data_IF_653254856454
#
_entry.id   IF_653254856454
#
_cell.length_a   1.000
_cell.length_b   1.000
_cell.length_c   1.000
_cell.angle_alpha   90.00
_cell.angle_beta   90.00
_cell.angle_gamma   90.00
#
_symmetry.space_group_name_H-M   'P 1'
#
loop_
_entity.id
_entity.type
_entity.pdbx_description
1 polymer ?
#
# COMPACT_ATOMS: atom_id res chain seq x y z
N UNK A 1 -6.33 34.66 4.28
CA UNK A 1 -6.73 33.13 4.26
C UNK A 1 -5.77 31.74 4.36
N UNK A 2 -5.24 31.72 4.57
CA UNK A 2 -3.98 30.43 4.58
C UNK A 2 -4.18 29.21 4.97
N UNK A 3 -4.50 28.35 4.32
CA UNK A 3 -4.79 27.12 4.36
C UNK A 3 -3.73 26.13 4.37
N UNK A 4 -3.43 26.08 5.66
CA UNK A 4 -1.90 25.23 6.07
C UNK A 4 -2.41 23.84 5.91
N UNK A 5 -2.22 22.83 4.81
CA UNK A 5 -2.52 21.69 4.80
C UNK A 5 -1.45 20.69 5.75
N UNK A 6 -1.75 20.84 6.89
CA UNK A 6 -0.65 19.53 7.52
C UNK A 6 -0.49 18.37 6.92
N UNK A 7 1.08 18.36 7.26
CA UNK A 7 1.64 16.94 5.99
C UNK A 7 0.79 15.96 7.23
N UNK A 8 0.67 14.63 6.64
CA UNK A 8 0.46 13.30 6.55
C UNK A 8 1.46 12.87 7.57
N UNK A 9 2.69 13.54 8.69
CA UNK A 9 3.49 12.93 9.41
C UNK A 9 3.34 12.72 10.54
N UNK A 10 2.07 13.19 11.01
CA UNK A 10 1.93 12.98 12.29
C UNK A 10 1.41 11.65 13.09
N UNK A 11 1.17 10.36 12.00
CA UNK A 11 1.01 9.23 12.30
C UNK A 11 2.70 8.38 12.62
N UNK A 12 3.48 8.82 12.10
CA UNK A 12 4.86 8.71 12.41
C UNK A 12 5.29 8.22 13.75
N UNK A 13 5.12 9.50 14.62
CA UNK A 13 5.84 9.91 16.11
C UNK A 13 5.02 8.85 16.54
N UNK A 14 3.38 8.96 16.53
CA UNK A 14 2.58 8.16 17.77
C UNK A 14 2.82 6.58 17.78
N UNK A 15 3.54 6.21 16.45
CA UNK A 15 3.48 4.14 16.10
C UNK A 15 5.04 4.14 16.85
N UNK A 16 5.52 5.15 17.42
CA UNK A 16 6.82 3.97 18.04
C UNK A 16 7.57 3.85 17.02
N UNK A 17 9.04 3.40 17.42
CA UNK A 17 10.46 3.58 17.00
C UNK A 17 9.90 1.92 16.08
N UNK A 18 10.76 2.14 14.70
CA UNK A 18 10.90 0.44 13.90
C UNK A 18 12.31 -0.14 14.46
N UNK A 19 11.80 -2.05 14.86
CA UNK A 19 12.67 -2.63 15.34
C UNK A 19 12.73 -3.35 14.83
N UNK A 20 11.98 -3.34 13.74
CA UNK A 20 12.39 -4.90 12.48
C UNK A 20 11.36 -4.39 11.40
N UNK A 21 11.79 -4.84 10.24
CA UNK A 21 11.17 -4.28 8.80
C UNK A 21 11.25 -5.98 8.32
N UNK A 22 10.28 -6.12 7.42
CA UNK A 22 9.52 -7.39 6.52
C UNK A 22 9.58 -7.60 5.44
N UNK A 23 9.23 -8.20 4.25
CA UNK A 23 8.86 -7.70 3.53
C UNK A 23 7.45 -8.55 3.14
N UNK A 24 7.10 -9.14 4.03
CA UNK A 24 6.15 -10.21 4.59
C UNK A 24 5.21 -9.76 5.33
N UNK A 25 3.95 -9.47 5.69
CA UNK A 25 3.32 -9.42 6.56
C UNK A 25 3.53 -11.14 7.59
N UNK A 26 3.46 -11.87 7.31
CA UNK A 26 3.82 -13.02 8.07
C UNK A 26 5.64 -13.06 8.85
N UNK A 27 6.36 -12.26 8.46
CA UNK A 27 7.11 -11.85 9.55
C UNK A 27 7.16 -11.23 9.97
N UNK A 28 6.20 -10.07 9.74
CA UNK A 28 5.90 -8.73 10.89
C UNK A 28 5.26 -9.60 11.90
N UNK A 29 3.71 -10.45 11.56
CA UNK A 29 3.25 -11.74 12.91
C UNK A 29 3.87 -12.12 12.89
N UNK A 30 5.48 -12.59 12.70
CA UNK A 30 6.13 -13.89 14.11
C UNK A 30 6.88 -12.79 14.73
N UNK A 31 7.55 -11.52 14.33
CA UNK A 31 7.93 -11.08 15.22
C UNK A 31 7.10 -10.10 16.53
N UNK A 32 6.12 -9.70 16.00
CA UNK A 32 5.36 -9.54 16.98
C UNK A 32 4.79 -10.66 18.27
N UNK A 33 4.33 -12.12 17.51
CA UNK A 33 4.38 -12.62 18.42
C UNK A 33 5.37 -13.46 19.12
N UNK A 34 7.06 -12.94 19.21
CA UNK A 34 8.38 -13.26 19.86
C UNK A 34 8.64 -11.91 20.90
N UNK A 35 7.87 -10.47 20.38
CA UNK A 35 7.65 -9.70 21.51
C UNK A 35 6.80 -9.73 22.33
N UNK A 36 5.77 -10.46 21.98
CA UNK A 36 4.35 -10.65 23.10
C UNK A 36 5.25 -11.55 23.85
N UNK A 37 5.66 -12.80 23.61
CA UNK A 37 6.31 -13.84 24.26
C UNK A 37 7.57 -13.33 24.84
N UNK A 38 8.26 -12.29 24.34
CA UNK A 38 9.45 -11.76 25.67
C UNK A 38 8.55 -10.62 26.62
N UNK A 39 7.28 -10.73 26.74
CA UNK A 39 5.93 -9.79 27.39
C UNK A 39 6.66 -8.23 27.14
N UNK A 40 6.33 -7.74 25.79
CA UNK A 40 6.08 -6.49 25.70
C UNK A 40 5.09 -6.07 25.14
N UNK A 41 4.30 -5.26 26.01
CA UNK A 41 2.55 -4.95 25.55
C UNK A 41 2.27 -5.19 24.74
N UNK A 42 0.99 -5.68 24.14
CA UNK A 42 0.71 -5.81 22.58
C UNK A 42 0.20 -4.54 22.51
N UNK A 43 -0.12 -3.58 23.21
CA UNK A 43 -0.63 -2.14 22.90
C UNK A 43 0.24 -1.31 22.86
N UNK A 44 1.66 -2.07 22.72
CA UNK A 44 2.97 -0.81 22.39
C UNK A 44 3.27 -1.54 21.11
N UNK A 45 2.86 -2.39 20.60
CA UNK A 45 3.11 -2.88 19.49
C UNK A 45 2.01 -2.49 17.95
N UNK A 46 2.49 -1.92 16.89
CA UNK A 46 2.51 -1.87 16.00
C UNK A 46 2.87 -2.41 14.42
N UNK A 47 2.25 -2.39 13.49
CA UNK A 47 2.77 -3.66 12.38
C UNK A 47 2.50 -1.99 11.44
N UNK A 48 3.38 -1.44 10.68
CA UNK A 48 2.74 -0.15 9.64
C UNK A 48 3.26 -0.70 8.63
N UNK A 49 2.60 -0.37 7.45
CA UNK A 49 2.91 -0.86 6.23
C UNK A 49 3.61 0.12 5.75
N UNK A 50 4.44 0.38 5.52
CA UNK A 50 5.32 1.37 4.55
C UNK A 50 5.55 1.64 2.90
N UNK A 51 6.02 2.62 2.45
CA UNK A 51 5.74 2.62 1.15
C UNK A 51 4.76 2.20 0.46
N UNK A 52 3.53 2.60 0.83
CA UNK A 52 2.21 2.14 0.00
C UNK A 52 2.04 2.65 -1.52
N UNK A 53 1.95 1.98 -2.44
CA UNK A 53 1.55 1.76 -3.41
C UNK A 53 0.18 1.25 -3.86
N UNK A 54 -0.33 2.49 -4.76
CA UNK A 54 -2.24 1.92 -5.31
C UNK A 54 -1.87 1.68 -6.17
N UNK A 55 -2.22 0.55 -6.74
CA UNK A 55 -2.32 -0.47 -7.95
C UNK A 55 -3.40 -0.13 -8.40
N UNK A 56 -4.01 0.25 -9.45
CA UNK A 56 -4.91 0.42 -10.18
C UNK A 56 -4.93 -1.35 -11.06
N UNK A 57 -5.91 -2.26 -10.44
CA UNK A 57 -5.67 -3.45 -11.30
C UNK A 57 -7.16 -3.35 -12.29
N UNK A 58 -6.74 -3.23 -13.91
CA UNK A 58 -7.85 -3.51 -14.70
C UNK A 58 -8.15 -5.26 -14.50
N UNK A 59 -9.85 -5.47 -14.43
CA UNK A 59 -9.82 -6.52 -14.22
C UNK A 59 -10.49 -7.01 -15.61
N UNK A 60 -10.31 -6.21 -16.43
CA UNK A 60 -11.29 -7.04 -17.77
C UNK A 60 -12.02 -5.63 -18.34
N UNK A 61 -12.48 -5.75 -19.95
CA UNK A 61 -12.97 -4.67 -20.61
C UNK A 61 -14.59 -4.69 -20.48
N UNK A 62 -14.82 -4.04 -20.00
CA UNK A 62 -16.30 -2.79 -19.56
C UNK A 62 -17.11 -3.24 -21.15
N UNK A 63 -17.59 -4.22 -21.16
CA UNK A 63 -18.59 -4.49 -21.93
C UNK A 63 -20.26 -5.44 -22.36
N UNK A 64 -20.71 -5.36 -23.10
CA UNK A 64 -22.73 -5.18 -22.72
C UNK A 64 -22.74 -6.69 -22.71
N UNK A 65 -21.92 -7.33 -23.46
CA UNK A 65 -21.76 -9.06 -23.41
C UNK A 65 -21.29 -9.39 -21.83
N UNK A 66 -20.59 -8.63 -21.59
CA UNK A 66 -20.32 -9.19 -19.83
C UNK A 66 -21.68 -8.39 -19.13
N UNK A 67 -21.95 -7.50 -18.62
CA UNK A 67 -23.36 -7.32 -18.17
C UNK A 67 -24.27 -8.33 -18.72
N UNK A 68 -24.28 -8.53 -19.46
CA UNK A 68 -25.70 -9.43 -20.16
C UNK A 68 -25.36 -10.89 -19.60
N UNK A 69 -23.70 -11.03 -19.22
CA UNK A 69 -23.90 -12.32 -18.91
C UNK A 69 -23.82 -12.50 -17.03
N UNK A 70 -23.50 -11.52 -16.89
CA UNK A 70 -23.62 -11.42 -15.58
C UNK A 70 -25.07 -10.77 -14.70
N UNK A 71 -25.56 -10.31 -15.53
CA UNK A 71 -27.06 -10.37 -15.38
C UNK A 71 -28.01 -11.33 -15.83
N UNK A 72 -27.52 -12.29 -16.78
CA UNK A 72 -28.19 -13.42 -16.65
C UNK A 72 -27.81 -14.68 -15.34
N UNK A 73 -26.70 -14.67 -14.95
CA UNK A 73 -26.30 -15.32 -13.41
C UNK A 73 -27.23 -14.87 -12.36
N UNK A 74 -27.28 -13.36 -12.00
CA UNK A 74 -28.15 -12.89 -11.09
C UNK A 74 -29.52 -13.13 -11.34
N UNK A 75 -30.04 -13.50 -12.62
CA UNK A 75 -31.15 -13.67 -13.12
C UNK A 75 -32.03 -15.28 -13.26
N UNK A 76 -30.66 -16.02 -13.50
CA UNK A 76 -31.30 -17.49 -12.95
C UNK A 76 -31.82 -17.33 -11.41
N UNK A 77 -30.56 -17.05 -11.00
CA UNK A 77 -31.21 -17.06 -9.51
C UNK A 77 -32.65 -16.61 -8.87
N UNK A 78 -33.12 -15.50 -10.05
CA UNK A 78 -34.42 -14.89 -9.08
C UNK A 78 -35.31 -15.92 -10.55
N UNK A 79 -34.86 -16.05 -10.94
CA UNK A 79 -35.77 -16.61 -12.28
C UNK A 79 -35.94 -18.36 -11.55
N UNK A 80 -35.22 -19.18 -11.01
CA UNK A 80 -35.34 -20.32 -10.20
C UNK A 80 -36.18 -19.99 -9.11
N UNK A 81 -36.05 -18.91 -8.38
CA UNK A 81 -36.67 -18.64 -7.18
C UNK A 81 -38.18 -18.45 -7.48
N UNK A 82 -38.32 -17.39 -8.58
CA UNK A 82 -40.06 -17.16 -9.16
C UNK A 82 -40.57 -18.39 -9.62
N UNK A 83 -39.95 -19.28 -10.55
CA UNK A 83 -40.40 -20.93 -10.92
C UNK A 83 -40.81 -21.53 -9.85
N UNK A 84 -39.88 -21.59 -8.80
CA UNK A 84 -40.08 -22.01 -7.47
C UNK A 84 -41.27 -22.18 -6.65
N UNK A 85 -41.54 -20.78 -6.62
CA UNK A 85 -43.04 -20.16 -5.96
C UNK A 85 -44.43 -20.42 -7.06
N UNK A 86 -43.65 -20.26 -8.37
CA UNK A 86 -44.97 -20.64 -9.00
C UNK A 86 -45.73 -22.05 -9.23
N UNK A 87 -44.70 -22.87 -8.90
CA UNK A 87 -45.32 -24.40 -8.88
C UNK A 87 -45.80 -24.92 -7.68
N UNK A 88 -45.32 -24.26 -6.12
CA UNK A 88 -45.88 -24.21 -5.38
C UNK A 88 -46.88 -23.81 -5.09
N UNK A 89 -47.28 -22.68 -5.59
CA UNK A 89 -48.71 -21.69 -5.98
C UNK A 89 -49.63 -22.81 -7.35
N UNK A 90 -49.05 -23.68 -8.11
CA UNK A 90 -49.75 -24.07 -9.25
C UNK A 90 -48.65 -25.67 -9.69
N UNK A 91 -49.45 -26.60 -8.43
CA UNK A 91 -48.74 -27.56 -8.89
C UNK A 91 -48.94 -28.54 -10.08
N UNK A 92 -49.93 -28.36 -10.72
CA UNK A 92 -50.78 -28.86 -11.68
C UNK A 92 -49.82 -28.17 -13.07
N UNK A 93 -49.67 -27.46 -12.89
CA UNK A 93 -48.54 -26.60 -14.13
C UNK A 93 -47.90 -27.43 -14.86
N UNK A 94 -47.59 -27.21 -16.03
CA UNK A 94 -46.93 -28.12 -16.97
C UNK A 94 -45.55 -28.01 -16.86
N UNK A 95 -44.47 -28.45 -16.59
CA UNK A 95 -43.25 -28.30 -16.99
C UNK A 95 -42.66 -27.34 -17.91
N UNK A 96 -43.07 -26.93 -19.18
CA UNK A 96 -43.08 -25.70 -19.87
C UNK A 96 -43.21 -24.48 -19.28
N UNK A 97 -44.26 -24.62 -18.23
CA UNK A 97 -44.61 -23.15 -17.80
C UNK A 97 -43.28 -22.50 -16.73
N UNK A 98 -42.64 -23.41 -16.22
CA UNK A 98 -41.38 -23.46 -14.91
C UNK A 98 -40.81 -22.61 -15.81
N UNK A 99 -40.21 -23.62 -16.95
CA UNK A 99 -39.30 -22.99 -18.19
C UNK A 99 -39.39 -21.91 -18.30
N UNK A 100 -40.80 -21.16 -18.69
CA UNK A 100 -41.12 -19.70 -19.14
C UNK A 100 -41.24 -18.69 -17.83
N UNK A 101 -41.61 -19.35 -16.73
CA UNK A 101 -41.07 -18.11 -15.57
C UNK A 101 -39.74 -18.15 -15.37
N UNK A 102 -38.78 -19.16 -15.69
CA UNK A 102 -37.04 -19.34 -15.40
C UNK A 102 -36.78 -18.26 -16.15
N UNK A 103 -36.83 -18.30 -17.38
CA UNK A 103 -36.42 -17.93 -18.98
C UNK A 103 -36.80 -16.30 -18.91
N UNK A 104 -38.00 -15.51 -18.61
CA UNK A 104 -38.38 -14.77 -17.99
C UNK A 104 -37.40 -13.91 -16.88
N UNK A 105 -37.12 -14.34 -15.97
CA UNK A 105 -36.49 -14.00 -14.79
C UNK A 105 -34.68 -14.23 -15.02
N UNK A 106 -34.51 -14.96 -16.29
CA UNK A 106 -33.24 -14.57 -17.04
C UNK A 106 -32.90 -13.42 -17.38
N UNK A 107 -34.02 -13.50 -18.15
CA UNK A 107 -34.43 -12.09 -19.17
C UNK A 107 -34.65 -11.29 -18.71
N UNK A 108 -35.21 -10.65 -17.89
CA UNK A 108 -35.55 -9.54 -17.26
C UNK A 108 -33.99 -8.94 -16.07
N UNK A 109 -33.41 -9.72 -16.13
CA UNK A 109 -31.97 -9.67 -15.09
C UNK A 109 -30.70 -9.26 -15.98
N UNK A 110 -31.15 -9.66 -16.86
CA UNK A 110 -29.80 -10.08 -18.47
C UNK A 110 -30.25 -7.84 -18.81
N UNK A 111 -31.87 -7.84 -18.90
CA UNK A 111 -32.11 -6.59 -19.21
C UNK A 111 -31.52 -5.51 -18.51
N UNK A 112 -32.20 -5.23 -17.19
CA UNK A 112 -32.32 -5.13 -16.22
C UNK A 112 -30.26 -4.48 -15.60
N UNK A 113 -29.36 -5.46 -16.13
CA UNK A 113 -28.25 -5.42 -15.92
C UNK A 113 -27.57 -4.76 -16.65
N UNK A 114 -27.81 -4.93 -17.87
CA UNK A 114 -27.25 -4.09 -18.96
C UNK A 114 -27.97 -2.55 -18.91
N UNK A 115 -29.25 -2.39 -19.04
CA UNK A 115 -29.77 -0.99 -18.52
C UNK A 115 -28.75 -0.34 -17.11
N UNK A 116 -28.61 -0.95 -15.83
CA UNK A 116 -27.67 -0.53 -15.25
C UNK A 116 -26.10 -0.27 -15.82
N UNK A 117 -25.62 -1.34 -16.54
CA UNK A 117 -23.99 -0.88 -16.85
C UNK A 117 -24.56 0.67 -18.12
N UNK A 118 -25.39 0.35 -18.55
CA UNK A 118 -25.52 1.49 -19.34
C UNK A 118 -25.43 2.82 -18.43
N UNK A 119 -25.94 3.06 -17.42
CA UNK A 119 -25.93 4.45 -16.72
C UNK A 119 -24.65 4.56 -16.44
N UNK A 120 -23.49 3.21 -15.86
CA UNK A 120 -22.43 3.59 -15.29
C UNK A 120 -21.03 3.41 -16.36
N UNK A 121 -21.25 3.14 -17.42
CA UNK A 121 -20.45 2.94 -18.65
C UNK A 121 -20.05 4.28 -18.83
N UNK A 122 -20.77 5.65 -18.98
CA UNK A 122 -20.62 6.58 -19.00
C UNK A 122 -19.02 7.65 -19.07
N UNK A 123 -18.04 6.73 -18.83
CA UNK A 123 -16.87 7.20 -18.90
C UNK A 123 -15.38 6.15 -18.97
N UNK A 124 -16.04 5.01 -18.61
CA UNK A 124 -14.74 4.10 -18.45
C UNK A 124 -14.81 2.72 -19.57
N UNK A 125 -13.66 2.62 -20.43
CA UNK A 125 -13.89 1.31 -21.30
C UNK A 125 -13.93 -0.13 -20.72
N UNK A 126 -12.93 0.57 -19.51
CA UNK A 126 -12.43 -0.58 -18.39
C UNK A 126 -12.61 -0.83 -16.88
N UNK A 127 -12.97 -2.30 -16.69
CA UNK A 127 -13.52 -2.67 -15.11
C UNK A 127 -12.22 -2.50 -14.41
N UNK A 128 -11.95 -1.76 -13.61
CA UNK A 128 -10.62 -1.63 -12.48
C UNK A 128 -11.43 -1.31 -11.33
N UNK A 129 -9.87 -2.03 -10.30
CA UNK A 129 -9.98 -2.15 -8.47
C UNK A 129 -9.12 -1.65 -8.28
N UNK A 130 -9.38 -1.12 -7.58
CA UNK A 130 -8.02 0.12 -6.91
C UNK A 130 -7.63 -1.01 -5.43
N UNK A 131 -6.60 -1.26 -5.82
CA UNK A 131 -5.46 -1.94 -4.57
C UNK A 131 -4.73 -1.29 -3.53
N UNK A 132 -4.45 -0.83 -2.31
CA UNK A 132 -3.30 -0.48 -2.18
C UNK A 132 -2.47 -1.74 -1.32
N UNK A 133 -1.46 -1.40 -2.31
CA UNK A 133 -0.46 -2.57 -1.15
C UNK A 133 0.68 -1.72 -0.66
N UNK A 134 1.58 -2.62 0.43
CA UNK A 134 2.51 -2.36 1.21
C UNK A 134 4.06 -2.72 0.26
N UNK A 135 4.92 -2.14 0.56
CA UNK A 135 5.96 -2.32 -0.50
C UNK A 135 7.09 -2.97 1.16
N UNK A 136 6.52 -3.02 2.23
CA UNK A 136 7.16 -4.00 3.10
C UNK A 136 6.67 -3.45 4.89
N UNK A 137 6.70 -3.81 5.41
CA UNK A 137 5.82 -4.04 6.93
C UNK A 137 6.93 -3.78 8.04
N UNK A 138 6.68 -2.79 8.28
CA UNK A 138 7.73 -2.61 9.82
C UNK A 138 7.09 -2.90 10.97
N UNK A 139 7.73 -3.13 11.85
CA UNK A 139 7.36 -3.60 13.49
C UNK A 139 7.73 -2.43 14.57
N UNK A 140 6.75 -1.67 14.60
CA UNK A 140 7.44 -0.26 15.57
C UNK A 140 6.47 -0.46 16.99
N UNK A 141 7.15 -0.20 18.01
CA UNK A 141 7.24 -0.70 19.32
C UNK A 141 7.48 1.14 20.21
N UNK A 142 6.41 1.55 21.20
CA UNK A 142 6.58 2.73 22.20
C UNK A 142 7.98 2.70 22.27
N UNK A 143 8.45 4.09 22.61
CA UNK A 143 9.61 4.71 23.21
C UNK A 143 9.84 3.50 24.82
N UNK A 144 8.46 3.29 25.66
CA UNK A 144 9.06 2.79 26.38
C UNK A 144 9.48 1.48 26.71
N UNK A 145 8.81 0.48 25.32
CA UNK A 145 9.49 -0.83 25.44
C UNK A 145 10.11 -1.03 24.47
N UNK A 146 11.06 -0.08 23.64
CA UNK A 146 12.09 -0.58 22.50
C UNK A 146 13.29 -0.96 23.03
N UNK A 147 13.87 -0.89 23.87
CA UNK A 147 14.89 -1.63 24.35
C UNK A 147 14.87 -3.15 24.71
N UNK A 148 13.84 -3.06 25.14
CA UNK A 148 13.21 -4.75 25.63
C UNK A 148 12.74 -5.07 24.14
N UNK A 149 12.17 -5.04 23.52
CA UNK A 149 12.28 -5.24 21.96
C UNK A 149 13.43 -5.78 21.35
N UNK A 150 13.87 -4.83 21.46
CA UNK A 150 15.80 -5.14 20.72
C UNK A 150 16.12 -5.95 21.27
N UNK A 151 16.08 -6.19 22.60
CA UNK A 151 17.33 -7.65 23.17
C UNK A 151 16.44 -8.27 22.77
N UNK A 152 15.01 -8.77 22.85
CA UNK A 152 13.65 -10.10 22.68
C UNK A 152 14.14 -10.55 21.26
N UNK A 153 14.46 -9.12 19.85
CA UNK A 153 14.42 -9.80 18.74
C UNK A 153 15.81 -10.09 18.26
N UNK A 154 16.86 -10.08 19.04
CA UNK A 154 18.48 -10.34 18.96
C UNK A 154 18.92 -9.10 18.02
N UNK A 155 18.18 -8.11 17.37
CA UNK A 155 17.99 -7.16 16.65
C UNK A 155 19.03 -5.82 16.91
N UNK A 156 20.36 -6.28 16.50
CA UNK A 156 21.11 -4.44 16.91
C UNK A 156 20.66 -3.60 15.88
N UNK A 157 20.80 -2.45 16.13
CA UNK A 157 20.46 -1.44 15.28
C UNK A 157 20.45 -1.80 13.77
N UNK A 158 19.78 -1.81 13.02
CA UNK A 158 20.26 -2.00 11.63
C UNK A 158 19.91 -0.76 11.38
N UNK A 159 20.67 -0.10 10.85
CA UNK A 159 21.05 1.64 10.27
C UNK A 159 20.04 1.39 9.33
N UNK A 160 19.09 2.02 9.58
CA UNK A 160 17.87 2.48 8.01
C UNK A 160 18.76 2.94 7.35
N UNK A 161 18.96 2.74 6.46
CA UNK A 161 19.94 3.12 4.87
C UNK A 161 18.40 4.33 4.97
N UNK A 162 19.43 5.47 4.75
CA UNK A 162 18.44 6.69 4.80
C UNK A 162 16.95 6.58 3.63
N UNK A 163 16.34 6.14 3.38
CA UNK A 163 15.27 5.84 2.44
C UNK A 163 15.63 7.29 1.97
N UNK A 164 16.15 7.68 0.70
CA UNK A 164 16.74 8.46 -0.15
C UNK A 164 16.00 9.69 -0.11
N UNK A 165 16.59 10.78 0.78
CA UNK A 165 15.98 11.91 0.88
C UNK A 165 14.46 12.19 0.77
N UNK A 166 13.34 12.29 1.22
CA UNK A 166 12.14 12.78 0.50
C UNK A 166 12.57 13.91 -0.70
N UNK A 167 12.28 13.29 -1.91
CA UNK A 167 12.50 14.41 -2.85
C UNK A 167 11.32 15.32 -2.35
N UNK A 168 12.23 16.85 -2.40
CA UNK A 168 11.15 17.74 -2.16
C UNK A 168 10.65 18.36 -3.19
N UNK A 169 8.95 17.75 -3.24
CA UNK A 169 7.98 18.16 -4.21
C UNK A 169 7.87 19.46 -4.66
N UNK A 170 8.40 19.89 -3.83
CA UNK A 170 8.56 21.76 -3.84
C UNK A 170 9.39 22.42 -4.58
N UNK A 171 10.24 21.74 -5.85
CA UNK A 171 11.05 21.72 -6.55
C UNK A 171 10.41 21.59 -7.92
N UNK A 172 9.85 22.92 -8.50
CA UNK A 172 9.29 22.69 -10.13
C UNK A 172 10.29 21.43 -10.88
N UNK A 173 9.74 20.46 -11.07
CA UNK A 173 10.00 19.58 -12.23
C UNK A 173 11.23 20.05 -13.55
N UNK A 174 12.35 19.83 -13.53
CA UNK A 174 13.20 20.76 -14.50
C UNK A 174 13.02 19.29 -15.94
N UNK A 175 12.25 20.09 -16.22
CA UNK A 175 11.80 19.42 -18.11
C UNK A 175 12.96 19.88 -18.74
N UNK A 176 13.28 18.82 -19.57
CA UNK A 176 14.62 19.25 -20.88
C UNK A 176 16.01 18.76 -19.85
N UNK A 177 16.42 18.18 -18.82
CA UNK A 177 17.85 18.02 -18.30
C UNK A 177 18.32 16.14 -18.89
N UNK A 178 19.16 16.36 -19.75
CA UNK A 178 19.32 14.57 -20.64
C UNK A 178 20.48 14.40 -19.38
N UNK A 179 20.09 13.54 -18.57
CA UNK A 179 21.01 12.54 -17.50
C UNK A 179 21.97 11.93 -18.48
N UNK A 180 23.03 12.32 -18.71
CA UNK A 180 24.24 11.71 -19.34
C UNK A 180 24.83 10.36 -18.65
N UNK A 181 24.48 9.50 -19.71
CA UNK A 181 24.92 8.33 -18.77
C UNK A 181 26.78 7.83 -18.29
N UNK A 182 26.59 8.38 -17.12
CA UNK A 182 28.40 8.22 -16.90
C UNK A 182 28.83 9.18 -15.98
N UNK A 183 27.54 10.55 -15.55
CA UNK A 183 27.95 11.62 -14.91
C UNK A 183 28.15 10.81 -13.53
N UNK A 184 29.29 10.69 -12.74
CA UNK A 184 29.70 10.35 -11.07
C UNK A 184 29.24 11.37 -10.33
N UNK A 185 28.45 11.12 -9.36
CA UNK A 185 28.27 12.29 -8.26
C UNK A 185 29.15 12.77 -7.46
N UNK A 186 28.74 14.27 -7.71
CA UNK A 186 30.14 15.53 -7.22
C UNK A 186 31.04 14.18 -5.95
N UNK A 187 32.18 13.92 -5.98
CA UNK A 187 32.42 13.79 -5.01
C UNK A 187 32.92 15.18 -3.99
N UNK A 188 32.75 15.08 -2.82
CA UNK A 188 32.88 15.94 -2.41
C UNK A 188 34.76 16.14 -1.86
N UNK A 189 35.10 17.25 -2.29
CA UNK A 189 35.98 17.77 -2.60
C UNK A 189 36.87 17.22 -1.13
N UNK A 190 37.84 16.52 -1.31
CA UNK A 190 38.81 16.71 0.32
C UNK A 190 38.58 18.00 1.58
N UNK A 191 38.76 18.16 2.30
CA UNK A 191 38.26 19.15 3.37
C UNK A 191 39.79 19.48 3.28
N UNK A 192 40.11 20.79 2.85
CA UNK A 192 41.30 21.12 3.17
C UNK A 192 41.65 21.57 4.59
N UNK A 193 42.75 20.77 4.48
CA UNK A 193 43.26 20.88 6.14
C UNK A 193 44.14 22.27 6.31
N UNK A 194 43.63 22.85 7.00
CA UNK A 194 44.63 24.26 7.69
C UNK A 194 45.83 23.54 8.09
N UNK A 195 46.80 23.94 7.08
CA UNK A 195 48.13 23.24 7.54
C UNK A 195 48.95 23.67 9.50
N UNK A 196 49.62 22.76 9.72
CA UNK A 196 50.10 23.08 11.42
C UNK A 196 51.22 24.31 10.85
N UNK A 197 50.93 25.34 11.60
CA UNK A 197 52.48 26.14 11.57
C UNK A 197 53.61 25.44 12.00
N UNK A 198 54.41 25.00 11.43
CA UNK A 198 55.76 25.02 11.64
C UNK A 198 56.44 25.31 12.57
N UNK A 199 57.23 24.34 13.56
CA UNK A 199 57.79 25.34 14.76
C UNK A 199 58.70 26.18 14.22
N UNK A 200 59.35 27.14 14.34
CA UNK A 200 60.75 27.94 13.93
C UNK A 200 61.68 27.42 14.68
N UNK A 201 62.72 26.79 13.93
CA UNK A 201 64.12 26.43 14.39
C UNK A 201 64.81 26.99 15.91
N UNK A 202 65.19 26.73 16.57
CA UNK A 202 65.98 26.97 18.28
C UNK A 202 67.11 27.51 17.65
N UNK A 203 67.39 28.90 18.49
CA UNK A 203 68.70 29.65 19.06
C UNK A 203 69.07 29.00 20.17
N UNK A 204 69.64 27.48 20.43
CA UNK A 204 70.35 26.96 21.44
C UNK A 204 71.35 28.16 21.68
N UNK A 205 71.97 28.53 23.30
CA UNK A 205 72.70 28.63 23.53
C UNK A 205 73.63 29.61 23.15
N UNK A 206 73.96 30.49 24.58
CA UNK A 206 75.71 30.33 25.22
C UNK A 206 75.79 31.46 25.83
N UNK A 207 75.87 30.84 27.16
CA UNK A 207 76.83 31.65 28.29
C UNK A 207 76.47 33.28 28.86
N UNK A 208 76.76 33.11 30.11
CA UNK A 208 77.49 33.89 31.37
C UNK A 208 76.55 35.28 31.49
#
# INVERSE_FOLDING_TARGET
MSNQGAPFSQGSAETGETVASFTQYEGAQKAVSALIAAEVPAKEIAIVGAGLRSIERITGRLGYATAARSGAINGLMLGVLFSFIFVLGSPAAPIQAFVGVLLVGIALGMLLNILMFSIVRRRRDYASVMQVVADHYEVKVAPASVHKARVALGTAPTATRPAAAPQRLDTPPRYGERIAPGAQPPQAAPAERPAPAEPQPGQDEERA
#
